data_IF_272070346641
#
_entry.id   IF_272070346641
#
_cell.length_a   1.000
_cell.length_b   1.000
_cell.length_c   1.000
_cell.angle_alpha   90.00
_cell.angle_beta   90.00
_cell.angle_gamma   90.00
#
_symmetry.space_group_name_H-M   'P 1'
#
loop_
_entity.id
_entity.type
_entity.pdbx_description
1 polymer ?
#
# COMPACT_ATOMS: atom_id res chain seq x y z
N UNK A 1 -15.41 -1.73 -44.56
CA UNK A 1 -14.68 -3.49 -45.40
C UNK A 1 -12.69 -3.14 -45.16
N UNK A 2 -12.52 -2.38 -46.17
CA UNK A 2 -10.93 -2.28 -46.57
C UNK A 2 -10.28 -1.91 -45.42
N UNK A 3 -10.94 -0.38 -45.12
CA UNK A 3 -10.26 0.19 -44.12
C UNK A 3 -10.33 -0.33 -43.11
N UNK A 4 -11.41 -1.25 -42.43
CA UNK A 4 -11.02 -2.11 -41.22
C UNK A 4 -10.28 -3.37 -41.31
N UNK A 5 -10.03 -3.63 -42.71
CA UNK A 5 -9.19 -4.69 -42.41
C UNK A 5 -7.68 -3.66 -42.51
N UNK A 6 -7.19 -2.71 -43.18
CA UNK A 6 -6.19 -2.01 -42.84
C UNK A 6 -5.85 -1.48 -41.39
N UNK A 7 -6.83 -0.99 -41.05
CA UNK A 7 -6.97 -1.07 -39.62
C UNK A 7 -5.99 -2.33 -38.51
N UNK A 8 -7.02 -3.36 -38.79
CA UNK A 8 -6.84 -4.59 -38.03
C UNK A 8 -5.18 -5.22 -38.67
N UNK A 9 -4.99 -4.85 -39.66
CA UNK A 9 -3.18 -5.32 -39.80
C UNK A 9 -2.21 -4.26 -39.00
N UNK A 10 -2.53 -3.45 -39.23
CA UNK A 10 -1.72 -1.81 -38.28
C UNK A 10 -2.08 -2.48 -36.72
N UNK A 11 -3.24 -2.97 -36.18
CA UNK A 11 -3.14 -3.36 -34.75
C UNK A 11 -2.27 -4.59 -34.72
N UNK A 12 -2.61 -5.27 -35.36
CA UNK A 12 -1.87 -6.95 -35.57
C UNK A 12 0.08 -6.47 -35.64
N UNK A 13 0.07 -5.32 -36.59
CA UNK A 13 1.87 -4.95 -36.44
C UNK A 13 2.12 -4.32 -35.41
N UNK A 14 1.69 -3.68 -34.45
CA UNK A 14 1.48 -2.93 -33.08
C UNK A 14 1.39 -4.12 -32.00
N UNK A 15 0.57 -5.19 -31.96
CA UNK A 15 0.70 -6.37 -31.17
C UNK A 15 1.93 -6.79 -31.45
N UNK A 16 2.52 -7.27 -32.45
CA UNK A 16 3.93 -8.10 -33.06
C UNK A 16 4.89 -7.15 -32.33
N UNK A 17 4.83 -6.07 -32.39
CA UNK A 17 5.97 -5.10 -31.84
C UNK A 17 5.52 -4.71 -30.49
N UNK A 18 4.59 -4.77 -29.64
CA UNK A 18 4.35 -4.89 -28.10
C UNK A 18 4.78 -6.38 -27.84
N UNK A 19 5.09 -7.24 -28.33
CA UNK A 19 5.01 -8.45 -27.61
C UNK A 19 6.59 -8.90 -27.78
N UNK A 20 7.63 -8.02 -29.17
CA UNK A 20 8.90 -8.26 -29.14
C UNK A 20 9.48 -7.40 -28.13
N UNK A 21 8.85 -6.29 -27.77
CA UNK A 21 9.32 -4.97 -27.02
C UNK A 21 8.97 -5.86 -25.35
N UNK A 22 8.36 -6.60 -25.17
CA UNK A 22 7.90 -6.98 -24.03
C UNK A 22 9.27 -8.55 -23.80
N UNK A 23 9.22 -9.06 -24.76
CA UNK A 23 10.52 -10.29 -25.00
C UNK A 23 11.84 -9.79 -24.65
N UNK A 24 12.06 -8.56 -24.82
CA UNK A 24 13.45 -7.81 -24.71
C UNK A 24 13.59 -7.40 -23.60
N UNK A 25 12.34 -6.94 -22.68
CA UNK A 25 12.30 -7.02 -21.21
C UNK A 25 12.52 -7.80 -20.66
N UNK A 26 11.76 -9.22 -20.57
CA UNK A 26 12.23 -10.37 -19.88
C UNK A 26 13.49 -10.93 -20.43
N UNK A 27 14.23 -10.50 -21.32
CA UNK A 27 15.77 -11.24 -21.21
C UNK A 27 16.61 -9.96 -20.57
N UNK A 28 16.50 -8.82 -20.34
CA UNK A 28 16.71 -7.60 -19.99
C UNK A 28 16.79 -7.88 -18.25
N UNK A 29 15.69 -8.39 -17.63
CA UNK A 29 15.28 -9.12 -16.10
C UNK A 29 16.06 -10.21 -15.80
N UNK A 30 16.24 -10.97 -16.68
CA UNK A 30 16.92 -12.50 -16.64
C UNK A 30 18.32 -12.40 -16.45
N UNK A 31 18.67 -10.99 -17.50
CA UNK A 31 20.25 -10.89 -17.29
C UNK A 31 20.16 -9.89 -16.14
N UNK A 32 20.05 -9.20 -15.61
CA UNK A 32 19.67 -8.24 -14.10
C UNK A 32 20.05 -9.38 -13.17
N UNK A 33 19.00 -10.29 -13.17
CA UNK A 33 18.55 -10.97 -12.07
C UNK A 33 19.72 -12.11 -11.77
N UNK A 34 20.34 -12.70 -12.92
CA UNK A 34 21.53 -13.64 -13.09
C UNK A 34 23.13 -12.97 -12.72
N UNK A 35 23.21 -11.64 -12.76
CA UNK A 35 23.74 -10.57 -12.64
C UNK A 35 23.93 -10.34 -10.92
N UNK A 36 22.75 -10.09 -10.28
CA UNK A 36 22.51 -10.00 -9.18
C UNK A 36 22.85 -11.24 -7.90
N UNK A 37 22.64 -12.57 -8.71
CA UNK A 37 22.92 -13.67 -8.10
C UNK A 37 23.86 -14.07 -8.55
N UNK A 38 24.95 -13.52 -9.31
CA UNK A 38 26.33 -13.75 -9.10
C UNK A 38 26.91 -12.75 -8.36
N UNK A 39 26.83 -11.24 -8.20
CA UNK A 39 26.99 -10.78 -7.23
C UNK A 39 26.81 -11.27 -5.76
N UNK A 40 25.79 -11.74 -5.49
CA UNK A 40 25.41 -12.75 -4.17
C UNK A 40 26.68 -13.83 -3.67
N UNK A 41 26.86 -14.44 -4.68
CA UNK A 41 27.78 -15.54 -5.15
C UNK A 41 28.86 -15.18 -4.48
N UNK A 42 29.26 -13.95 -5.42
CA UNK A 42 30.75 -13.46 -4.59
C UNK A 42 30.71 -12.89 -3.24
N UNK A 43 29.98 -12.32 -3.11
CA UNK A 43 29.47 -11.86 -1.42
C UNK A 43 30.18 -12.76 -0.23
N UNK A 44 29.16 -13.87 -0.75
CA UNK A 44 28.57 -15.24 0.17
C UNK A 44 30.23 -15.75 0.51
N UNK A 45 30.55 -15.70 -0.76
CA UNK A 45 32.40 -16.62 -0.85
C UNK A 45 33.38 -15.69 -0.16
N UNK A 46 33.41 -14.15 -0.13
CA UNK A 46 34.04 -13.45 0.70
C UNK A 46 33.88 -13.44 2.62
N UNK A 47 32.42 -13.73 2.47
CA UNK A 47 31.95 -13.53 3.90
C UNK A 47 32.81 -15.09 4.30
N UNK A 48 32.74 -16.31 3.25
CA UNK A 48 32.96 -17.31 4.01
C UNK A 48 34.50 -17.29 4.04
N UNK A 49 35.64 -16.52 3.56
CA UNK A 49 37.18 -16.57 3.27
C UNK A 49 37.29 -15.43 4.48
N UNK A 50 36.55 -14.58 4.92
CA UNK A 50 36.50 -13.73 6.22
C UNK A 50 36.52 -14.60 7.64
N UNK A 51 35.10 -15.50 7.20
CA UNK A 51 34.85 -16.21 8.42
C UNK A 51 36.04 -17.17 8.94
N UNK A 52 36.38 -17.90 8.06
CA UNK A 52 37.43 -18.74 7.97
C UNK A 52 39.36 -17.95 8.52
N UNK A 53 39.01 -16.95 8.17
CA UNK A 53 39.92 -15.95 8.64
C UNK A 53 40.14 -15.56 9.76
N UNK A 54 38.93 -15.25 10.59
CA UNK A 54 38.29 -15.12 11.57
C UNK A 54 38.93 -16.19 12.85
N UNK A 55 38.37 -17.42 12.54
CA UNK A 55 38.25 -18.82 12.91
C UNK A 55 39.74 -18.87 13.01
N UNK A 56 40.83 -19.05 12.09
CA UNK A 56 41.79 -18.95 12.42
C UNK A 56 42.65 -18.36 13.41
N UNK A 57 42.46 -16.73 13.34
CA UNK A 57 42.69 -15.64 14.55
C UNK A 57 42.10 -16.17 15.93
N UNK A 58 40.59 -16.68 16.05
CA UNK A 58 40.49 -17.54 17.22
C UNK A 58 41.14 -18.76 17.81
N UNK A 59 41.26 -19.41 16.80
CA UNK A 59 42.13 -20.81 17.34
C UNK A 59 43.35 -20.42 17.67
N UNK A 60 44.05 -19.05 17.30
CA UNK A 60 45.81 -19.03 17.50
C UNK A 60 45.71 -18.14 18.68
N UNK A 61 44.56 -17.41 18.97
CA UNK A 61 44.38 -16.47 20.41
C UNK A 61 44.21 -17.79 21.39
N UNK A 62 42.97 -18.52 21.00
CA UNK A 62 42.67 -19.41 22.00
C UNK A 62 44.10 -20.87 22.09
N UNK A 63 45.49 -20.57 21.48
CA UNK A 63 46.39 -20.78 21.77
C UNK A 63 47.49 -19.99 22.13
N UNK A 64 47.36 -18.67 21.94
CA UNK A 64 48.33 -18.24 22.64
C UNK A 64 48.11 -17.89 23.74
N UNK A 65 47.15 -17.90 24.65
CA UNK A 65 46.31 -17.42 26.05
C UNK A 65 45.82 -18.55 26.62
N UNK A 66 47.20 -18.70 27.58
CA UNK A 66 46.55 -19.78 28.83
C UNK A 66 45.68 -19.17 29.65
N UNK A 67 44.90 -19.77 30.25
CA UNK A 67 43.37 -19.88 30.65
C UNK A 67 43.24 -19.15 31.97
N UNK A 68 42.34 -18.30 31.88
CA UNK A 68 41.50 -18.31 33.30
C UNK A 68 40.93 -17.34 33.88
N UNK A 69 40.17 -16.46 32.69
CA UNK A 69 39.39 -14.75 32.50
C UNK A 69 38.00 -15.47 30.98
N UNK A 70 39.37 -15.42 30.27
CA UNK A 70 38.49 -15.79 29.04
C UNK A 70 37.46 -17.70 28.96
N UNK A 71 37.83 -18.34 29.78
CA UNK A 71 36.94 -19.72 29.98
C UNK A 71 36.22 -19.51 30.78
N UNK A 72 36.12 -18.43 31.70
CA UNK A 72 34.86 -18.17 32.28
C UNK A 72 33.84 -16.88 31.76
N UNK A 73 34.68 -16.57 31.16
CA UNK A 73 33.22 -15.46 29.77
C UNK A 73 32.96 -16.29 29.09
N UNK A 74 33.60 -17.30 28.34
CA UNK A 74 32.89 -18.19 27.00
C UNK A 74 32.04 -19.24 28.28
N UNK A 75 32.07 -19.53 29.33
CA UNK A 75 31.14 -20.58 29.95
C UNK A 75 30.11 -19.62 30.07
N UNK A 76 29.81 -18.40 31.12
CA UNK A 76 28.71 -17.80 30.61
C UNK A 76 28.29 -17.09 29.89
N UNK A 77 28.61 -17.02 28.64
CA UNK A 77 28.06 -16.29 27.06
C UNK A 77 27.78 -17.91 26.78
N UNK A 78 28.51 -18.96 26.98
CA UNK A 78 27.41 -19.94 26.91
C UNK A 78 25.84 -20.29 27.13
N UNK A 79 26.25 -20.57 28.85
CA UNK A 79 24.85 -20.24 29.50
C UNK A 79 23.94 -19.63 29.28
N UNK A 80 24.40 -18.42 28.44
CA UNK A 80 23.19 -17.18 28.48
C UNK A 80 22.65 -17.47 27.09
N UNK A 81 23.90 -18.24 26.04
CA UNK A 81 22.79 -18.84 24.21
C UNK A 81 22.04 -19.67 25.15
N UNK A 82 22.40 -20.80 25.70
CA UNK A 82 21.50 -21.83 25.86
C UNK A 82 20.13 -21.31 26.73
N UNK A 83 20.01 -20.34 27.58
CA UNK A 83 19.22 -19.82 28.07
C UNK A 83 17.85 -18.90 26.85
N UNK A 84 18.93 -18.18 25.98
CA UNK A 84 18.20 -17.63 25.02
C UNK A 84 17.64 -18.68 24.02
N UNK A 85 18.08 -19.81 23.14
CA UNK A 85 17.66 -20.93 22.76
C UNK A 85 16.50 -21.80 23.66
N UNK A 86 16.49 -21.47 24.91
CA UNK A 86 15.38 -21.95 25.60
C UNK A 86 14.17 -21.23 25.47
N UNK A 87 14.48 -19.57 25.95
CA UNK A 87 13.34 -19.19 25.74
C UNK A 87 12.62 -18.92 24.26
N UNK A 88 14.11 -18.72 23.24
CA UNK A 88 12.97 -19.05 21.74
C UNK A 88 12.78 -20.11 21.46
N UNK A 89 12.74 -21.27 21.67
CA UNK A 89 11.74 -22.70 21.77
C UNK A 89 10.62 -22.10 22.69
N UNK A 90 10.73 -21.76 23.57
CA UNK A 90 9.30 -21.22 24.53
C UNK A 90 8.12 -19.87 23.30
N UNK A 91 9.13 -19.21 22.92
CA UNK A 91 8.42 -18.26 22.45
C UNK A 91 7.86 -18.85 20.65
N UNK A 92 8.86 -19.89 20.36
CA UNK A 92 8.16 -20.61 18.88
C UNK A 92 7.14 -21.65 19.60
N UNK A 93 7.17 -22.25 20.55
CA UNK A 93 6.32 -23.21 21.57
C UNK A 93 4.72 -22.34 21.67
N UNK A 94 4.95 -21.08 21.85
CA UNK A 94 4.00 -20.33 22.36
C UNK A 94 3.15 -19.65 20.60
N UNK A 95 3.74 -19.65 19.66
CA UNK A 95 3.77 -18.82 18.65
C UNK A 95 3.22 -20.36 17.36
N UNK A 96 3.33 -21.34 17.70
CA UNK A 96 3.15 -23.13 17.24
C UNK A 96 1.42 -22.76 18.52
N UNK A 97 1.23 -22.95 19.59
CA UNK A 97 -0.04 -22.86 20.12
C UNK A 97 -0.87 -21.74 19.54
N UNK A 98 -0.54 -20.47 19.03
CA UNK A 98 -1.47 -19.66 18.49
C UNK A 98 -1.50 -20.05 16.81
N UNK A 99 -0.90 -20.96 16.16
CA UNK A 99 -1.46 -21.79 15.01
C UNK A 99 -1.77 -23.43 15.34
N UNK A 100 -2.09 -23.58 16.66
CA UNK A 100 -3.54 -24.50 16.69
C UNK A 100 -4.67 -23.56 15.88
N UNK A 101 -4.93 -24.96 14.69
CA UNK A 101 -6.02 -24.47 13.95
C UNK A 101 -7.37 -24.05 14.80
N UNK A 102 -8.23 -23.27 15.02
CA UNK A 102 -8.93 -22.66 15.17
C UNK A 102 -10.28 -23.65 15.35
N UNK A 103 -10.61 -24.78 15.36
CA UNK A 103 -11.85 -25.63 14.82
C UNK A 103 -13.35 -25.22 14.42
N UNK A 104 -13.54 -23.97 15.51
CA UNK A 104 -14.85 -23.18 15.13
C UNK A 104 -14.88 -21.61 15.45
N UNK A 105 -13.71 -20.98 14.48
CA UNK A 105 -13.53 -20.03 14.89
C UNK A 105 -14.36 -19.28 13.59
N UNK A 106 -15.22 -18.06 13.64
CA UNK A 106 -16.05 -17.57 12.94
C UNK A 106 -15.37 -17.00 11.67
N UNK A 107 -14.00 -16.05 12.10
CA UNK A 107 -13.19 -15.78 10.53
C UNK A 107 -12.41 -16.93 9.78
N UNK A 108 -12.81 -18.12 10.24
CA UNK A 108 -12.15 -19.31 9.19
C UNK A 108 -13.75 -19.66 8.09
N UNK A 109 -14.68 -19.83 9.10
CA UNK A 109 -16.22 -19.47 7.93
C UNK A 109 -16.46 -18.63 7.29
N UNK A 110 -16.34 -17.25 7.28
CA UNK A 110 -15.63 -15.77 6.82
C UNK A 110 -14.98 -16.15 5.63
N UNK A 111 -13.84 -16.76 6.04
CA UNK A 111 -12.85 -16.97 4.50
C UNK A 111 -13.41 -18.05 4.16
N UNK A 112 -13.43 -19.08 4.80
CA UNK A 112 -14.44 -20.29 3.13
C UNK A 112 -15.40 -19.62 2.70
N UNK A 113 -16.65 -19.12 2.78
CA UNK A 113 -17.61 -18.55 2.63
C UNK A 113 -17.29 -17.71 1.38
N UNK A 114 -15.86 -17.00 1.79
CA UNK A 114 -15.38 -15.82 0.99
C UNK A 114 -14.49 -16.56 -0.56
N UNK A 115 -14.08 -17.40 -0.01
CA UNK A 115 -13.15 -18.11 -1.10
C UNK A 115 -14.24 -18.40 -2.03
N UNK A 116 -15.84 -19.53 -1.47
CA UNK A 116 -16.52 -20.11 -2.28
C UNK A 116 -16.95 -19.14 -2.73
N UNK A 117 -17.27 -17.76 -2.05
CA UNK A 117 -18.32 -16.85 -3.18
C UNK A 117 -17.34 -16.40 -4.37
N UNK A 118 -16.29 -16.40 -4.12
CA UNK A 118 -14.79 -15.86 -5.56
C UNK A 118 -15.04 -16.98 -6.32
N UNK A 119 -15.03 -18.41 -6.19
CA UNK A 119 -15.13 -19.44 -7.04
C UNK A 119 -16.81 -19.42 -7.79
N UNK A 120 -17.41 -19.12 -6.99
CA UNK A 120 -18.76 -18.81 -7.57
C UNK A 120 -18.79 -17.39 -8.53
N UNK A 121 -18.81 -16.65 -8.52
CA UNK A 121 -18.34 -15.22 -9.28
C UNK A 121 -17.60 -15.93 -10.38
N UNK A 122 -16.23 -16.45 -9.88
CA UNK A 122 -15.45 -16.26 -11.26
C UNK A 122 -16.45 -17.51 -12.58
N UNK A 123 -17.21 -18.76 -11.95
CA UNK A 123 -17.79 -19.28 -12.53
C UNK A 123 -18.92 -18.66 -13.44
N UNK A 124 -19.64 -17.61 -12.86
CA UNK A 124 -20.10 -16.65 -12.98
C UNK A 124 -20.03 -16.29 -14.62
N UNK A 125 -19.02 -15.78 -14.07
CA UNK A 125 -17.81 -14.65 -15.34
C UNK A 125 -17.65 -15.44 -16.89
N UNK A 126 -16.90 -16.80 -16.01
CA UNK A 126 -17.12 -17.64 -17.38
C UNK A 126 -18.11 -18.27 -17.84
N UNK A 127 -19.07 -18.61 -17.65
CA UNK A 127 -20.56 -18.34 -18.27
C UNK A 127 -21.02 -17.21 -19.03
N UNK A 128 -20.62 -15.94 -18.49
CA UNK A 128 -21.58 -14.90 -19.10
C UNK A 128 -20.26 -14.63 -20.83
N UNK A 129 -18.98 -15.15 -20.18
CA UNK A 129 -18.14 -15.04 -21.24
C UNK A 129 -18.43 -15.88 -22.85
N UNK A 130 -18.85 -17.05 -22.10
CA UNK A 130 -19.11 -18.06 -23.34
C UNK A 130 -20.47 -17.80 -24.16
N UNK A 131 -21.28 -17.15 -23.35
CA UNK A 131 -22.82 -16.74 -23.61
C UNK A 131 -22.39 -15.38 -24.27
N UNK A 132 -21.66 -14.63 -24.03
CA UNK A 132 -21.00 -13.45 -25.25
C UNK A 132 -20.73 -13.94 -26.35
N UNK A 133 -19.66 -15.51 -26.50
CA UNK A 133 -18.81 -15.59 -27.31
C UNK A 133 -20.24 -16.18 -28.46
N UNK A 134 -21.53 -16.88 -27.82
CA UNK A 134 -22.13 -17.44 -28.89
C UNK A 134 -23.01 -16.58 -29.76
N UNK A 135 -23.01 -15.32 -29.13
CA UNK A 135 -23.72 -13.90 -29.47
C UNK A 135 -23.07 -13.74 -30.48
N UNK A 136 -21.82 -13.65 -30.17
CA UNK A 136 -20.68 -12.75 -31.31
C UNK A 136 -20.92 -13.56 -32.50
N UNK A 137 -21.34 -15.05 -32.35
CA UNK A 137 -20.74 -16.04 -33.38
C UNK A 137 -22.22 -16.06 -34.16
N UNK A 138 -23.40 -15.68 -33.36
CA UNK A 138 -24.85 -15.58 -34.45
C UNK A 138 -25.09 -14.08 -34.62
N UNK A 139 -24.00 -13.40 -34.16
CA UNK A 139 -24.15 -11.91 -34.59
C UNK A 139 -23.17 -11.90 -36.49
N UNK A 140 -21.99 -12.16 -36.29
CA UNK A 140 -21.12 -12.74 -37.09
C UNK A 140 -22.00 -13.28 -38.74
N UNK A 141 -22.80 -14.78 -38.31
CA UNK A 141 -23.40 -15.44 -39.35
C UNK A 141 -24.85 -14.13 -39.64
N UNK A 142 -25.82 -13.34 -39.38
CA UNK A 142 -26.32 -12.72 -39.30
C UNK A 142 -25.70 -11.51 -40.12
N UNK A 143 -24.42 -10.67 -40.17
CA UNK A 143 -24.19 -10.18 -40.44
C UNK A 143 -23.26 -10.27 -42.31
N UNK A 144 -23.56 -11.76 -42.01
CA UNK A 144 -22.68 -12.48 -43.35
C UNK A 144 -24.12 -12.78 -44.27
N UNK A 145 -25.06 -13.35 -43.55
CA UNK A 145 -26.07 -13.56 -44.44
C UNK A 145 -26.59 -12.33 -44.83
N UNK A 146 -27.08 -11.15 -44.11
CA UNK A 146 -27.47 -9.44 -44.38
C UNK A 146 -26.61 -9.35 -45.81
N UNK A 147 -25.05 -9.49 -45.82
CA UNK A 147 -24.10 -9.04 -47.11
C UNK A 147 -24.27 -9.72 -48.32
N UNK A 148 -24.99 -11.35 -48.26
CA UNK A 148 -25.29 -11.95 -49.25
C UNK A 148 -26.88 -11.68 -49.52
N UNK A 149 -27.22 -11.22 -49.03
CA UNK A 149 -28.87 -10.43 -49.52
C UNK A 149 -28.94 -9.18 -50.23
N UNK A 150 -27.67 -8.56 -49.72
CA UNK A 150 -27.56 -6.64 -50.19
C UNK A 150 -26.71 -7.18 -51.24
N UNK A 151 -26.04 -8.40 -51.57
CA UNK A 151 -25.45 -8.43 -52.89
C UNK A 151 -25.98 -9.24 -53.93
N UNK A 152 -27.42 -9.85 -53.49
CA UNK A 152 -28.13 -10.04 -54.49
C UNK A 152 -28.94 -9.27 -54.91
N UNK A 153 -29.49 -8.42 -53.60
CA UNK A 153 -30.51 -7.30 -54.37
C UNK A 153 -29.77 -6.47 -55.63
N UNK A 154 -28.50 -5.98 -55.18
CA UNK A 154 -27.78 -5.13 -56.12
C UNK A 154 -28.05 -6.14 -57.67
N UNK A 155 -27.65 -7.16 -57.51
CA UNK A 155 -27.32 -8.04 -59.04
C UNK A 155 -28.93 -7.74 -59.31
N UNK A 156 -29.93 -7.92 -58.42
CA UNK A 156 -31.72 -8.34 -59.26
C UNK A 156 -31.51 -6.04 -59.66
N UNK A 157 -31.17 -5.55 -59.16
CA UNK A 157 -31.09 -3.93 -58.87
C UNK A 157 -30.98 -3.10 -61.02
N UNK A 158 -29.58 -4.49 -60.80
CA UNK A 158 -28.92 -3.93 -62.58
C UNK A 158 -29.38 -4.61 -63.38
N UNK A 159 -29.87 -5.78 -63.14
CA UNK A 159 -30.55 -6.79 -64.02
C UNK A 159 -31.79 -5.61 -64.79
N UNK A 160 -32.57 -5.46 -63.73
CA UNK A 160 -33.80 -4.61 -63.59
C UNK A 160 -33.92 -3.18 -64.39
N UNK A 161 -32.18 -2.57 -64.19
CA UNK A 161 -32.06 -1.33 -64.82
C UNK A 161 -31.77 -1.77 -66.16
N UNK A 162 -30.97 -2.89 -66.65
CA UNK A 162 -31.12 -3.44 -67.89
C UNK A 162 -31.84 -3.70 -68.72
N UNK A 163 -32.74 -4.19 -67.92
CA UNK A 163 -34.10 -4.58 -68.85
C UNK A 163 -34.98 -3.17 -68.97
N UNK A 164 -35.11 -2.50 -68.09
CA UNK A 164 -35.95 -0.86 -67.90
C UNK A 164 -35.36 -0.43 -69.69
N UNK A 165 -34.10 0.08 -69.89
CA UNK A 165 -33.22 0.39 -70.66
C UNK A 165 -33.90 -0.01 -72.02
N UNK A 166 -33.80 -1.68 -71.85
CA UNK A 166 -34.05 -1.95 -73.43
C UNK A 166 -35.25 -2.00 -73.71
N UNK A 167 -36.31 -1.83 -73.14
CA UNK A 167 -37.71 -1.58 -72.80
C UNK A 167 -38.05 -0.01 -73.43
N UNK A 168 -37.11 0.46 -72.97
CA UNK A 168 -37.22 2.23 -73.12
C UNK A 168 -36.50 2.17 -74.39
N UNK A 169 -35.87 1.24 -75.42
CA UNK A 169 -35.15 1.71 -76.62
C UNK A 169 -36.49 1.29 -77.14
N UNK A 170 -36.94 0.01 -77.27
CA UNK A 170 -38.50 -0.72 -77.68
C UNK A 170 -39.62 0.01 -77.74
N UNK A 171 -39.68 1.22 -76.91
CA UNK A 171 -40.93 2.02 -76.92
C UNK A 171 -40.72 3.30 -77.98
N UNK A 172 -39.10 3.58 -77.98
CA UNK A 172 -39.18 4.54 -78.59
C UNK A 172 -39.01 4.29 -80.34
N UNK A 173 -38.62 3.24 -80.84
CA UNK A 173 -38.74 2.76 -81.94
C UNK A 173 -40.41 2.19 -82.23
N UNK A 174 -41.20 2.02 -81.54
CA UNK A 174 -42.50 2.08 -81.92
C UNK A 174 -43.73 3.22 -81.98
N UNK A 175 -42.56 4.24 -80.92
CA UNK A 175 -43.15 5.48 -81.23
C UNK A 175 -43.06 6.37 -83.11
N UNK A 176 -41.68 5.72 -83.20
CA UNK A 176 -41.89 6.77 -84.42
C UNK A 176 -42.16 5.70 -85.77
N UNK A 177 -42.29 4.19 -85.27
CA UNK A 177 -43.20 3.51 -86.30
C UNK A 177 -44.58 4.27 -86.42
N UNK A 178 -45.08 4.46 -85.29
CA UNK A 178 -46.83 5.26 -85.09
C UNK A 178 -46.65 5.88 -85.93
N UNK A 179 -45.57 7.35 -85.80
CA UNK A 179 -45.37 8.85 -86.27
C UNK A 179 -45.16 8.46 -87.85
N UNK A 180 -45.00 7.36 -88.62
CA UNK A 180 -44.22 7.40 -89.78
C UNK A 180 -46.10 6.90 -90.11
N UNK A 181 -46.90 5.65 -89.79
CA UNK A 181 -48.22 5.60 -90.34
C UNK A 181 -49.01 6.83 -90.29
N UNK A 182 -48.74 7.78 -89.36
CA UNK A 182 -50.08 9.11 -89.40
C UNK A 182 -49.94 9.87 -90.59
N UNK A 183 -48.88 9.65 -91.57
CA UNK A 183 -48.76 10.93 -92.72
C UNK A 183 -48.79 10.28 -93.55
N UNK A 184 -49.68 9.09 -93.72
CA UNK A 184 -50.24 8.83 -94.98
C UNK A 184 -51.80 8.90 -95.64
N UNK A 185 -52.25 10.04 -96.43
CA UNK A 185 -53.65 10.13 -96.37
C UNK A 185 -54.57 9.49 -97.39
N UNK A 186 -55.35 8.74 -97.61
CA UNK A 186 -56.35 7.76 -98.20
C UNK A 186 -57.42 9.55 -98.82
N UNK A 187 -57.80 9.06 -100.53
CA UNK A 187 -58.95 9.66 -100.84
C UNK A 187 -59.91 8.80 -101.37
N UNK A 188 -60.84 9.06 -101.29
CA UNK A 188 -62.32 8.02 -101.86
C UNK A 188 -63.02 8.78 -102.96
N UNK A 189 -62.90 8.09 -104.10
CA UNK A 189 -64.29 9.32 -105.04
C UNK A 189 -65.37 9.07 -105.23
N UNK A 190 -66.26 9.66 -105.44
CA UNK A 190 -67.41 9.37 -106.36
C UNK A 190 -68.41 10.30 -107.38
N UNK A 191 -68.73 10.23 -108.71
CA UNK A 191 -69.08 10.35 -109.57
C UNK A 191 -70.01 10.26 -110.05
N UNK A 192 -71.06 10.83 -110.18
CA UNK A 192 -72.02 10.71 -111.90
C UNK A 192 -73.17 11.55 -112.17
N UNK A 193 -73.45 11.48 -113.62
CA UNK A 193 -74.06 12.25 -114.66
C UNK A 193 -75.24 12.02 -115.11
N UNK A 194 -76.16 12.31 -115.96
CA UNK A 194 -76.23 13.58 -116.57
C UNK A 194 -77.66 13.78 -117.01
N UNK A 195 -78.12 15.15 -117.33
CA UNK A 195 -79.14 15.49 -118.47
C UNK A 195 -80.51 15.25 -118.42
N UNK A 196 -81.24 16.17 -118.45
CA UNK A 196 -82.23 16.13 -119.00
C UNK A 196 -83.52 14.94 -119.75
N UNK A 197 -84.55 15.13 -120.25
CA UNK A 197 -85.62 16.36 -121.54
C UNK A 197 -86.76 16.39 -121.09
N UNK A 198 -87.61 17.01 -121.53
CA UNK A 198 -88.92 17.09 -121.98
C UNK A 198 -89.48 16.46 -122.97
N UNK A 199 -90.44 15.55 -123.41
CA UNK A 199 -92.09 16.38 -122.94
C UNK A 199 -93.26 15.42 -122.71
N UNK A 200 -93.61 15.36 -121.45
CA UNK A 200 -95.20 14.61 -121.37
C UNK A 200 -94.92 14.95 -119.88
N UNK A 201 -94.81 16.03 -119.47
CA UNK A 201 -94.79 16.54 -117.92
C UNK A 201 -96.36 17.00 -117.08
N UNK A 202 -96.99 16.54 -117.38
CA UNK A 202 -98.40 17.15 -116.88
C UNK A 202 -99.66 15.88 -115.94
N UNK A 203 -99.24 14.53 -116.54
CA UNK A 203 -100.20 13.36 -116.17
C UNK A 203 -98.93 12.34 -115.30
N UNK A 204 -97.73 12.52 -115.83
CA UNK A 204 -96.42 11.84 -114.71
C UNK A 204 -96.22 12.72 -113.90
N UNK A 205 -96.30 14.16 -113.99
CA UNK A 205 -95.91 14.17 -112.71
C UNK A 205 -96.80 14.72 -111.97
N UNK A 206 -98.58 14.11 -112.36
CA UNK A 206 -98.98 13.87 -110.87
C UNK A 206 -98.91 12.82 -110.18
N UNK A 207 -97.92 11.80 -111.21
CA UNK A 207 -98.15 10.28 -110.25
C UNK A 207 -96.30 10.25 -109.50
N UNK A 208 -95.44 11.21 -110.13
CA UNK A 208 -94.62 12.08 -109.67
C UNK A 208 -94.67 12.63 -108.57
N UNK A 209 -95.23 13.64 -108.45
CA UNK A 209 -95.80 14.28 -107.22
C UNK A 209 -96.29 13.31 -106.20
N UNK A 210 -96.92 12.73 -106.72
CA UNK A 210 -97.77 11.90 -105.67
C UNK A 210 -96.10 10.77 -105.01
N UNK A 211 -95.61 9.82 -105.73
CA UNK A 211 -94.66 9.18 -105.66
C UNK A 211 -93.66 9.90 -104.68
N UNK A 212 -93.37 11.27 -105.22
CA UNK A 212 -92.06 12.17 -104.51
C UNK A 212 -92.62 12.77 -102.92
N UNK A 213 -94.58 12.65 -103.26
CA UNK A 213 -94.86 12.97 -101.79
C UNK A 213 -94.79 12.02 -100.66
N UNK A 214 -95.30 10.63 -101.34
CA UNK A 214 -94.70 9.49 -100.36
C UNK A 214 -93.32 9.35 -100.11
N UNK A 215 -92.32 8.83 -101.16
CA UNK A 215 -90.95 9.07 -100.70
C UNK A 215 -90.51 10.60 -99.68
N UNK A 216 -90.94 11.98 -100.06
CA UNK A 216 -90.69 12.30 -99.08
C UNK A 216 -91.17 12.36 -97.78
N UNK A 217 -92.73 12.31 -97.64
CA UNK A 217 -93.17 11.70 -96.46
C UNK A 217 -92.51 10.19 -95.89
N UNK A 218 -91.70 9.03 -96.54
CA UNK A 218 -90.88 8.55 -95.76
C UNK A 218 -89.94 8.64 -95.31
N UNK A 219 -89.24 9.72 -95.91
CA UNK A 219 -88.16 10.55 -95.58
C UNK A 219 -87.84 11.38 -94.75
N UNK A 220 -89.41 12.01 -93.99
CA UNK A 220 -89.70 13.13 -93.44
C UNK A 220 -89.94 11.90 -92.11
N UNK A 221 -90.71 10.61 -91.91
CA UNK A 221 -90.82 9.48 -91.54
C UNK A 221 -89.89 9.30 -91.01
N UNK A 222 -88.94 9.46 -91.67
CA UNK A 222 -87.06 8.25 -91.36
C UNK A 222 -86.20 9.61 -90.78
N UNK A 223 -86.40 11.04 -91.13
CA UNK A 223 -85.76 12.01 -90.33
C UNK A 223 -86.60 11.90 -88.61
N UNK A 224 -87.73 12.03 -88.58
CA UNK A 224 -88.40 12.45 -87.45
C UNK A 224 -87.85 10.57 -86.79
N UNK A 225 -87.72 9.39 -86.96
CA UNK A 225 -87.02 8.92 -86.53
C UNK A 225 -86.04 8.70 -85.64
N UNK A 226 -85.02 8.75 -86.77
CA UNK A 226 -83.75 9.70 -86.20
C UNK A 226 -83.51 10.81 -85.36
N UNK A 227 -84.21 11.88 -85.75
CA UNK A 227 -84.52 12.63 -84.19
C UNK A 227 -85.02 12.24 -83.01
N UNK A 228 -86.09 11.49 -83.39
CA UNK A 228 -86.11 10.66 -82.12
C UNK A 228 -85.05 9.64 -81.39
N UNK A 229 -84.08 9.03 -82.21
CA UNK A 229 -83.17 8.28 -81.62
C UNK A 229 -82.00 9.42 -81.32
N UNK A 230 -82.07 10.40 -81.48
CA UNK A 230 -81.21 11.57 -81.40
C UNK A 230 -81.31 12.10 -80.28
N UNK A 231 -82.87 12.56 -79.74
CA UNK A 231 -83.54 12.81 -79.06
C UNK A 231 -83.16 12.22 -78.01
N UNK A 232 -83.31 10.28 -78.14
CA UNK A 232 -83.24 9.40 -76.73
C UNK A 232 -81.38 9.47 -76.17
N UNK A 233 -81.02 9.96 -77.33
CA UNK A 233 -79.39 9.33 -77.51
C UNK A 233 -78.77 10.98 -76.17
N UNK A 234 -79.35 12.37 -76.95
CA UNK A 234 -78.93 13.09 -75.95
C UNK A 234 -79.29 13.07 -74.71
N UNK A 235 -80.53 12.84 -74.25
CA UNK A 235 -81.28 12.43 -72.88
C UNK A 235 -80.56 11.51 -72.01
N UNK A 236 -79.90 9.96 -72.46
CA UNK A 236 -79.51 9.48 -72.13
C UNK A 236 -77.56 9.77 -71.85
N UNK A 237 -77.50 10.65 -72.73
CA UNK A 237 -75.79 11.45 -72.42
C UNK A 237 -75.96 12.54 -71.49
N UNK A 238 -77.15 13.22 -71.46
CA UNK A 238 -77.41 14.11 -70.18
C UNK A 238 -77.39 13.09 -69.09
N UNK A 239 -78.45 12.14 -68.87
CA UNK A 239 -78.58 11.94 -67.42
C UNK A 239 -77.10 11.37 -67.26
N UNK A 240 -76.23 10.46 -67.90
CA UNK A 240 -75.00 10.10 -67.28
C UNK A 240 -73.69 11.33 -67.47
N UNK A 241 -73.83 12.30 -68.19
CA UNK A 241 -73.03 13.69 -67.60
C UNK A 241 -73.69 14.26 -66.05
N UNK A 242 -75.04 14.07 -65.81
CA UNK A 242 -75.48 14.41 -64.66
C UNK A 242 -74.70 13.18 -63.81
N UNK A 243 -75.16 12.28 -63.79
CA UNK A 243 -74.25 11.05 -62.74
C UNK A 243 -72.70 11.37 -62.72
N UNK A 244 -72.09 11.67 -63.71
CA UNK A 244 -70.49 11.54 -63.64
C UNK A 244 -70.45 13.20 -63.20
N UNK A 245 -71.27 14.31 -63.27
CA UNK A 245 -71.07 15.49 -62.24
C UNK A 245 -71.39 15.48 -60.81
N UNK A 246 -72.06 14.84 -60.57
CA UNK A 246 -72.73 14.16 -58.99
C UNK A 246 -71.51 13.26 -58.28
N UNK A 247 -70.89 12.11 -58.85
CA UNK A 247 -69.44 11.56 -58.63
C UNK A 247 -68.49 12.51 -58.62
N UNK A 248 -68.56 13.43 -59.39
CA UNK A 248 -66.92 14.33 -59.61
C UNK A 248 -67.12 15.15 -58.00
N UNK A 249 -68.41 15.87 -57.57
CA UNK A 249 -68.87 16.03 -56.34
C UNK A 249 -68.28 15.89 -55.06
N UNK A 250 -69.37 14.70 -55.35
CA UNK A 250 -68.64 12.84 -54.35
C UNK A 250 -66.54 12.70 -53.74
N UNK A 251 -66.32 13.43 -54.98
CA UNK A 251 -64.70 12.43 -54.37
C UNK A 251 -64.16 13.98 -54.37
N UNK A 252 -64.47 15.23 -55.22
CA UNK A 252 -63.99 16.56 -54.42
C UNK A 252 -64.27 16.55 -53.20
N UNK A 253 -65.23 16.18 -52.43
CA UNK A 253 -65.52 16.05 -51.01
C UNK A 253 -64.84 15.16 -50.48
N UNK A 254 -64.23 14.17 -50.71
CA UNK A 254 -63.54 13.04 -50.25
C UNK A 254 -62.33 13.32 -50.26
N UNK A 255 -61.84 14.04 -51.28
CA UNK A 255 -60.76 14.83 -51.70
C UNK A 255 -60.02 16.25 -50.33
N UNK A 256 -60.90 16.84 -50.56
CA UNK A 256 -61.24 18.37 -49.42
C UNK A 256 -60.57 17.73 -47.72
N UNK A 257 -62.03 16.56 -47.82
CA UNK A 257 -61.88 15.75 -46.19
C UNK A 257 -60.81 15.15 -46.02
N UNK A 258 -60.05 14.28 -46.99
CA UNK A 258 -58.73 13.45 -46.87
C UNK A 258 -57.91 14.43 -46.46
N UNK A 259 -57.52 15.55 -47.56
CA UNK A 259 -56.40 16.85 -47.27
C UNK A 259 -56.34 17.31 -46.12
N UNK A 260 -57.83 17.86 -45.40
CA UNK A 260 -57.58 18.48 -43.96
C UNK A 260 -56.95 17.43 -43.09
N UNK A 261 -57.67 16.18 -43.43
CA UNK A 261 -56.59 15.76 -42.22
C UNK A 261 -55.70 15.14 -42.20
N UNK A 262 -55.03 14.92 -43.46
CA UNK A 262 -53.80 14.68 -43.43
C UNK A 262 -52.65 16.21 -43.39
N UNK A 263 -53.21 17.21 -43.20
CA UNK A 263 -52.92 18.60 -42.82
C UNK A 263 -53.57 18.87 -41.29
N UNK A 264 -53.99 18.32 -40.48
CA UNK A 264 -54.02 17.92 -39.17
C UNK A 264 -53.15 17.33 -38.66
N UNK A 265 -53.00 15.88 -39.17
CA UNK A 265 -52.07 14.67 -39.24
C UNK A 265 -50.43 15.58 -39.01
N UNK A 266 -50.35 15.95 -40.09
CA UNK A 266 -49.00 16.74 -40.40
C UNK A 266 -48.63 17.82 -39.40
N UNK A 267 -49.73 18.19 -39.24
CA UNK A 267 -49.48 19.30 -37.82
C UNK A 267 -49.08 18.57 -36.06
N UNK A 268 -49.61 18.03 -35.83
CA UNK A 268 -49.61 17.69 -34.69
C UNK A 268 -48.29 16.37 -35.11
N UNK A 269 -48.06 15.87 -36.01
CA UNK A 269 -46.65 15.40 -36.55
C UNK A 269 -44.62 16.39 -35.94
N UNK A 270 -45.97 17.97 -36.20
CA UNK A 270 -44.41 18.92 -36.49
C UNK A 270 -44.10 19.23 -35.06
N UNK A 271 -45.56 19.43 -34.36
CA UNK A 271 -45.56 20.21 -32.88
C UNK A 271 -44.99 18.45 -31.91
N UNK A 272 -45.66 17.28 -32.13
CA UNK A 272 -44.74 15.83 -31.19
C UNK A 272 -43.15 16.47 -31.89
N UNK A 273 -43.08 16.50 -32.90
CA UNK A 273 -41.09 16.52 -33.64
C UNK A 273 -40.63 17.94 -32.92
N UNK A 274 -41.45 19.15 -32.65
CA UNK A 274 -40.57 19.87 -31.96
C UNK A 274 -40.72 20.01 -30.61
N UNK A 275 -41.93 19.30 -30.01
CA UNK A 275 -41.89 18.68 -28.49
C UNK A 275 -40.19 18.07 -28.16
N UNK A 276 -40.86 17.43 -28.81
CA UNK A 276 -39.78 16.07 -28.67
C UNK A 276 -37.83 16.71 -28.69
N UNK A 277 -37.41 17.83 -29.65
CA UNK A 277 -36.49 18.21 -29.89
C UNK A 277 -36.00 19.14 -28.50
N UNK A 278 -37.09 19.82 -28.16
CA UNK A 278 -37.19 20.77 -26.98
C UNK A 278 -36.95 20.02 -25.34
N UNK A 279 -37.48 18.94 -25.51
CA UNK A 279 -36.84 17.61 -24.49
C UNK A 279 -35.99 17.40 -24.39
N UNK A 280 -35.80 16.59 -25.46
CA UNK A 280 -33.96 15.92 -25.32
C UNK A 280 -32.69 17.02 -25.56
N UNK A 281 -33.11 18.49 -25.66
CA UNK A 281 -32.18 19.18 -25.78
C UNK A 281 -32.25 19.85 -24.15
N UNK A 282 -33.52 19.82 -23.98
CA UNK A 282 -33.40 20.27 -22.33
C UNK A 282 -32.51 19.08 -21.29
N UNK A 283 -32.95 17.84 -22.12
CA UNK A 283 -31.91 16.16 -21.33
C UNK A 283 -30.28 16.80 -21.57
N UNK A 284 -30.14 17.23 -22.26
CA UNK A 284 -28.87 17.19 -22.37
C UNK A 284 -28.30 18.17 -22.30
N UNK A 285 -28.90 19.48 -21.86
CA UNK A 285 -28.38 20.99 -20.89
C UNK A 285 -27.97 20.55 -19.64
N UNK A 286 -29.11 19.23 -19.32
CA UNK A 286 -28.98 19.21 -17.54
C UNK A 286 -27.59 18.43 -17.52
N UNK A 287 -27.78 17.25 -17.93
CA UNK A 287 -26.35 16.52 -18.17
C UNK A 287 -25.08 17.04 -18.56
N UNK A 288 -25.15 17.80 -19.68
CA UNK A 288 -24.12 18.70 -19.53
C UNK A 288 -23.96 19.73 -18.33
N UNK A 289 -24.55 20.01 -18.24
CA UNK A 289 -24.36 20.92 -16.59
C UNK A 289 -23.57 20.02 -15.55
N UNK A 290 -24.55 18.59 -15.06
CA UNK A 290 -23.41 17.85 -14.35
C UNK A 290 -22.27 17.19 -14.37
N UNK A 291 -22.26 17.04 -15.92
CA UNK A 291 -20.45 16.64 -16.18
C UNK A 291 -19.94 18.00 -16.07
N UNK A 292 -19.88 19.37 -16.58
CA UNK A 292 -19.00 20.18 -15.98
C UNK A 292 -18.85 20.36 -14.61
N UNK A 293 -20.05 20.41 -13.52
CA UNK A 293 -19.46 20.43 -12.01
C UNK A 293 -18.89 19.12 -11.61
N UNK A 294 -18.99 18.09 -12.02
CA UNK A 294 -18.05 16.82 -11.80
C UNK A 294 -16.81 16.95 -12.00
N UNK A 295 -16.46 17.21 -13.58
CA UNK A 295 -14.89 17.81 -13.92
C UNK A 295 -14.51 19.09 -13.31
N UNK A 296 -15.43 19.95 -12.85
CA UNK A 296 -15.05 21.23 -11.74
C UNK A 296 -14.12 20.44 -10.59
N UNK A 297 -15.04 19.29 -9.89
CA UNK A 297 -14.91 18.91 -8.92
C UNK A 297 -13.55 17.99 -8.94
N UNK A 298 -13.56 17.02 -9.70
CA UNK A 298 -12.46 16.13 -9.94
C UNK A 298 -11.37 16.98 -10.48
N UNK A 299 -11.36 18.29 -11.29
CA UNK A 299 -10.31 19.59 -11.21
C UNK A 299 -9.67 19.99 -9.64
N UNK A 300 -10.35 20.42 -8.91
CA UNK A 300 -10.41 20.91 -7.53
C UNK A 300 -9.31 19.48 -6.62
N UNK A 301 -9.69 18.18 -6.66
CA UNK A 301 -9.44 17.24 -6.36
C UNK A 301 -7.92 17.04 -6.87
N UNK A 302 -7.72 17.09 -7.86
CA UNK A 302 -6.46 16.99 -8.62
C UNK A 302 -5.31 18.02 -8.10
N UNK A 303 -5.93 18.77 -7.81
CA UNK A 303 -5.31 20.82 -7.89
C UNK A 303 -4.65 20.53 -5.96
N UNK A 304 -5.78 19.77 -5.67
CA UNK A 304 -5.50 19.36 -4.15
C UNK A 304 -4.49 18.70 -3.71
N UNK A 305 -4.36 17.51 -4.45
CA UNK A 305 -3.52 15.80 -4.63
C UNK A 305 -2.14 16.10 -5.10
N UNK A 306 -1.85 16.83 -5.81
CA UNK A 306 -0.53 17.89 -5.96
C UNK A 306 0.17 18.06 -5.51
N UNK A 307 -0.29 19.07 -4.56
CA UNK A 307 0.59 19.42 -3.41
C UNK A 307 0.63 18.34 -2.02
N UNK A 308 -0.44 17.85 -1.66
CA UNK A 308 0.03 16.69 -0.87
C UNK A 308 1.19 16.06 -1.58
N UNK A 309 0.53 15.35 -2.36
CA UNK A 309 1.69 14.29 -2.73
C UNK A 309 3.40 14.91 -3.00
N UNK A 310 3.57 15.99 -3.35
CA UNK A 310 4.57 16.95 -2.78
C UNK A 310 5.57 16.84 -1.31
N UNK A 311 4.76 17.33 -0.38
CA UNK A 311 4.83 17.19 0.34
C UNK A 311 5.22 16.08 1.20
N UNK A 312 4.27 14.94 0.76
CA UNK A 312 4.57 13.84 1.43
C UNK A 312 5.94 12.88 0.51
N UNK A 313 6.32 13.37 -0.16
CA UNK A 313 7.63 13.05 -0.75
C UNK A 313 8.53 13.58 -0.79
N UNK A 314 8.47 15.11 0.12
CA UNK A 314 9.47 15.59 0.38
C UNK A 314 9.72 15.41 2.25
N UNK A 315 8.90 14.63 2.87
CA UNK A 315 8.76 14.11 4.19
C UNK A 315 9.47 12.83 4.06
N UNK A 316 9.01 11.99 3.38
CA UNK A 316 9.94 10.90 2.74
C UNK A 316 11.28 10.80 2.46
N UNK A 317 11.51 11.83 1.64
CA UNK A 317 12.85 11.96 1.42
C UNK A 317 13.77 12.13 2.57
N UNK A 318 13.25 13.43 3.56
CA UNK A 318 13.79 13.98 4.42
C UNK A 318 14.36 13.09 5.76
N UNK A 319 12.71 11.67 6.06
CA UNK A 319 12.87 10.37 6.93
C UNK A 319 14.05 9.74 6.39
N UNK A 320 13.85 9.38 5.21
CA UNK A 320 14.80 8.51 4.07
C UNK A 320 16.36 8.79 4.36
N UNK A 321 16.53 10.00 4.58
CA UNK A 321 18.00 10.83 4.93
C UNK A 321 17.99 10.76 6.33
N UNK A 322 17.35 11.03 7.24
CA UNK A 322 17.86 10.81 8.75
C UNK A 322 17.98 9.64 8.82
N UNK A 323 17.48 8.34 8.17
CA UNK A 323 17.16 7.27 8.59
C UNK A 323 18.60 6.28 8.34
N UNK A 324 19.43 6.84 6.80
CA UNK A 324 20.17 6.99 6.47
C UNK A 324 21.89 7.40 7.36
N UNK A 325 21.38 8.23 7.79
CA UNK A 325 22.56 9.39 8.55
C UNK A 325 22.38 9.09 10.02
N UNK A 326 21.58 8.40 10.60
CA UNK A 326 21.00 8.02 12.22
C UNK A 326 22.32 7.40 12.39
N UNK A 327 22.84 5.90 11.69
CA UNK A 327 23.96 5.26 12.20
C UNK A 327 25.35 5.88 12.73
N UNK A 328 25.16 6.91 11.18
CA UNK A 328 26.90 7.53 12.10
C UNK A 328 26.98 8.47 12.95
N UNK A 329 25.48 9.34 12.82
CA UNK A 329 25.40 9.87 14.10
C UNK A 329 25.26 9.54 15.57
N UNK A 330 24.74 7.76 15.34
CA UNK A 330 24.92 7.14 16.97
C UNK A 330 26.13 6.79 17.01
N UNK A 331 26.96 6.40 15.82
CA UNK A 331 28.83 5.88 16.16
C UNK A 331 28.78 7.09 16.95
N UNK A 332 29.07 8.06 16.34
CA UNK A 332 29.57 9.35 16.87
C UNK A 332 29.74 9.66 18.09
N UNK A 333 28.45 9.57 18.39
CA UNK A 333 27.65 9.76 20.17
C UNK A 333 28.27 9.03 20.86
N UNK A 334 27.75 7.59 20.75
CA UNK A 334 28.46 6.45 21.55
C UNK A 334 30.12 6.46 21.38
N UNK A 335 30.96 7.05 20.19
CA UNK A 335 32.47 6.73 20.46
C UNK A 335 32.89 8.14 21.46
N UNK A 336 32.27 9.76 21.56
CA UNK A 336 32.15 10.21 22.25
C UNK A 336 32.34 9.68 23.87
N UNK A 337 30.89 9.05 24.03
CA UNK A 337 30.54 8.63 25.51
C UNK A 337 31.69 7.68 25.94
N UNK A 338 32.15 7.32 24.89
CA UNK A 338 32.91 5.78 25.45
C UNK A 338 34.62 6.38 25.83
N UNK A 339 34.47 7.70 25.01
CA UNK A 339 36.05 8.41 25.09
C UNK A 339 36.20 8.96 26.42
N UNK A 340 35.06 10.08 26.85
CA UNK A 340 34.43 10.19 28.30
C UNK A 340 34.39 9.64 29.32
N UNK A 341 33.92 8.07 29.26
CA UNK A 341 33.80 7.17 30.07
C UNK A 341 35.53 6.49 30.36
N UNK A 342 36.13 6.23 29.35
CA UNK A 342 37.37 5.97 29.50
C UNK A 342 37.80 6.91 30.47
N UNK A 343 38.63 7.63 29.93
CA UNK A 343 39.32 8.94 30.33
C UNK A 343 38.33 9.09 32.19
N UNK A 344 37.47 9.07 32.16
CA UNK A 344 37.59 9.23 33.84
C UNK A 344 37.53 7.88 35.00
N UNK A 345 37.38 6.63 34.05
CA UNK A 345 37.92 5.56 34.67
C UNK A 345 39.30 5.47 34.85
N UNK A 346 40.06 5.97 33.60
CA UNK A 346 41.84 6.24 34.08
C UNK A 346 42.07 7.27 35.30
N UNK A 347 41.31 8.43 35.08
CA UNK A 347 41.73 9.48 35.85
C UNK A 347 41.57 8.62 37.38
N UNK A 348 39.97 8.30 37.63
CA UNK A 348 39.60 7.10 38.69
C UNK A 348 41.09 6.10 39.35
N UNK A 349 40.88 5.67 38.09
CA UNK A 349 42.33 4.45 38.63
C UNK A 349 43.66 5.15 38.81
N UNK A 350 44.07 6.33 37.88
CA UNK A 350 45.41 7.07 38.57
C UNK A 350 45.44 7.69 40.00
N UNK A 351 44.29 8.09 40.30
CA UNK A 351 43.99 9.06 41.67
C UNK A 351 44.26 7.88 42.86
N UNK A 352 43.32 6.48 42.89
CA UNK A 352 43.48 5.28 43.62
C UNK A 352 44.86 4.72 43.27
N UNK A 353 45.41 4.54 42.63
CA UNK A 353 46.97 4.03 42.11
C UNK A 353 47.64 5.26 43.50
N UNK A 354 47.21 6.89 43.23
CA UNK A 354 48.67 7.27 44.17
C UNK A 354 48.21 7.06 45.48
N UNK A 355 46.93 7.13 45.89
CA UNK A 355 46.36 7.07 47.08
C UNK A 355 46.89 5.79 48.27
N UNK A 356 46.85 5.05 47.46
CA UNK A 356 47.44 3.64 47.77
C UNK A 356 48.98 3.30 47.98
N UNK A 357 50.09 4.02 47.47
CA UNK A 357 51.41 4.44 47.47
C UNK A 357 51.37 5.54 48.57
N UNK A 358 50.74 6.55 48.32
CA UNK A 358 50.22 7.58 49.64
C UNK A 358 50.28 6.78 51.21
N UNK A 359 49.16 6.25 51.13
CA UNK A 359 48.62 5.13 52.22
C UNK A 359 50.17 3.72 52.85
N UNK A 360 50.27 3.46 52.00
CA UNK A 360 51.77 2.15 51.75
C UNK A 360 53.04 3.30 52.67
N UNK A 361 53.26 4.62 52.23
CA UNK A 361 54.32 5.33 52.44
C UNK A 361 53.71 5.65 53.76
N UNK A 362 53.13 6.15 54.38
CA UNK A 362 52.34 6.45 55.73
C UNK A 362 52.50 5.55 56.51
N UNK A 363 51.97 4.24 56.07
CA UNK A 363 51.86 3.43 57.03
C UNK A 363 53.31 2.60 57.40
N UNK A 364 54.07 2.90 56.10
CA UNK A 364 55.69 2.43 56.70
C UNK A 364 56.37 3.68 57.78
N UNK A 365 55.91 5.05 57.49
CA UNK A 365 56.72 5.64 58.45
C UNK A 365 56.07 6.14 59.58
N UNK A 366 54.79 5.52 59.79
CA UNK A 366 54.39 5.42 60.92
C UNK A 366 55.07 4.13 62.12
N UNK A 367 55.41 2.52 61.34
CA UNK A 367 55.80 1.75 61.95
C UNK A 367 57.39 2.37 61.68
N UNK A 368 58.00 2.75 61.64
CA UNK A 368 59.52 3.15 61.34
C UNK A 368 59.69 4.07 62.63
N UNK A 369 58.88 5.17 62.82
CA UNK A 369 58.60 6.37 64.02
C UNK A 369 57.78 5.76 65.52
N UNK A 370 56.93 4.67 65.31
CA UNK A 370 56.39 4.04 66.48
C UNK A 370 57.86 3.09 66.79
N UNK A 371 58.35 2.40 66.32
CA UNK A 371 59.56 1.48 66.21
C UNK A 371 60.70 2.27 67.02
N UNK A 372 61.10 3.11 66.17
CA UNK A 372 62.18 4.08 66.83
C UNK A 372 61.75 4.58 68.49
N UNK A 373 60.48 5.03 68.45
CA UNK A 373 60.05 5.45 69.81
C UNK A 373 60.00 4.44 70.71
N UNK A 374 59.64 3.30 70.64
CA UNK A 374 59.76 2.29 71.37
C UNK A 374 61.43 1.54 72.05
N UNK A 375 62.11 1.47 70.86
CA UNK A 375 63.42 1.57 71.31
C UNK A 375 64.11 2.90 72.19
N UNK A 376 63.52 4.41 71.94
CA UNK A 376 64.24 5.13 72.85
C UNK A 376 63.35 4.96 73.82
N UNK A 377 62.20 4.36 74.34
CA UNK A 377 61.82 4.19 75.59
C UNK A 377 62.80 2.80 76.24
N UNK A 378 63.54 2.37 75.64
CA UNK A 378 63.67 1.07 76.01
C UNK A 378 62.96 -0.55 75.58
N UNK A 379 63.58 -1.33 74.96
CA UNK A 379 63.15 -2.87 74.69
C UNK A 379 62.88 -3.24 75.63
N UNK A 380 63.06 -3.34 76.91
CA UNK A 380 62.69 -4.29 78.18
C UNK A 380 62.66 -3.14 78.91
N UNK A 381 61.16 -3.21 79.29
CA UNK A 381 60.52 -2.05 80.60
C UNK A 381 60.38 -2.52 81.79
N UNK A 382 60.77 -2.26 83.14
CA UNK A 382 60.27 -2.74 84.26
C UNK A 382 59.71 -1.70 85.09
N UNK A 383 58.06 -2.06 85.34
CA UNK A 383 57.16 -1.58 85.90
C UNK A 383 56.97 -1.72 87.13
N UNK A 384 57.33 -1.06 88.43
CA UNK A 384 56.82 -1.40 89.67
C UNK A 384 55.10 -0.95 89.80
N UNK A 385 54.37 -1.78 90.45
CA UNK A 385 53.11 -1.49 90.62
C UNK A 385 53.02 -2.05 92.34
N UNK A 386 52.56 -0.55 92.92
CA UNK A 386 52.26 -0.91 94.60
C UNK A 386 50.79 -1.16 94.48
N UNK A 387 50.10 -2.38 94.99
CA UNK A 387 48.26 -2.46 94.92
C UNK A 387 48.20 -2.04 96.79
N UNK A 388 47.14 -1.73 96.85
CA UNK A 388 45.98 -1.15 97.87
C UNK A 388 46.31 -2.00 98.76
N UNK A 389 46.85 -1.86 100.25
CA UNK A 389 46.03 -1.90 101.18
C UNK A 389 44.49 -2.65 101.53
N UNK A 390 44.74 -4.15 101.74
CA UNK A 390 43.65 -4.70 101.74
C UNK A 390 42.93 -5.25 103.17
N UNK A 391 42.28 -5.69 103.80
CA UNK A 391 41.84 -5.69 104.82
C UNK A 391 42.22 -7.36 105.40
N UNK A 392 42.97 -8.08 104.25
CA UNK A 392 43.91 -9.09 104.70
C UNK A 392 45.29 -8.91 104.78
N UNK A 393 45.85 -7.73 104.79
CA UNK A 393 46.98 -7.50 105.45
C UNK A 393 47.15 -7.05 107.21
N UNK A 394 45.77 -6.52 107.53
CA UNK A 394 45.42 -6.83 109.14
C UNK A 394 44.91 -5.06 109.27
N UNK A 395 44.85 -4.90 110.45
CA UNK A 395 43.90 -3.69 111.08
C UNK A 395 44.84 -2.86 112.39
N UNK A 396 45.35 -2.07 111.82
CA UNK A 396 46.20 -1.09 112.65
C UNK A 396 47.53 -0.65 112.21
N UNK A 397 47.72 0.24 113.30
CA UNK A 397 49.47 1.22 112.49
C UNK A 397 50.41 0.45 112.02
N UNK A 398 50.44 -0.73 112.76
CA UNK A 398 51.16 -1.96 112.22
C UNK A 398 51.09 -2.63 110.57
N UNK A 399 49.93 -2.26 110.07
CA UNK A 399 49.46 -2.47 108.48
C UNK A 399 49.92 -0.59 107.83
N UNK A 400 51.03 0.03 108.18
CA UNK A 400 51.55 1.07 107.40
C UNK A 400 51.94 1.01 106.12
N UNK A 401 51.87 1.57 104.94
CA UNK A 401 52.54 1.78 104.14
C UNK A 401 53.78 1.65 103.97
N UNK A 402 54.38 0.56 103.95
CA UNK A 402 55.64 0.76 104.13
C UNK A 402 56.85 1.17 102.45
N UNK A 403 56.09 1.86 101.55
CA UNK A 403 56.37 1.98 100.50
C UNK A 403 56.16 3.76 100.76
N UNK A 404 56.97 4.52 100.20
CA UNK A 404 57.21 6.02 99.93
C UNK A 404 57.26 6.25 98.26
N UNK A 405 56.76 6.76 97.61
CA UNK A 405 57.23 7.27 96.79
C UNK A 405 58.09 8.61 96.72
N UNK A 406 58.98 8.78 95.50
CA UNK A 406 59.26 9.95 95.12
C UNK A 406 58.12 11.17 94.69
N UNK A 407 58.27 12.95 94.85
CA UNK A 407 57.40 13.47 94.43
C UNK A 407 57.42 14.51 92.96
N UNK A 408 59.02 14.05 92.55
CA UNK A 408 59.20 14.53 91.78
C UNK A 408 59.59 13.67 90.53
N UNK A 409 60.23 12.37 90.48
CA UNK A 409 60.44 11.59 89.78
C UNK A 409 59.27 10.26 90.11
N UNK A 410 58.48 9.78 88.99
CA UNK A 410 57.66 8.72 88.71
C UNK A 410 58.26 7.23 88.90
N UNK A 411 59.46 7.53 88.24
CA UNK A 411 60.98 5.96 88.54
C UNK A 411 60.98 5.18 89.69
N UNK A 412 60.83 5.99 90.64
CA UNK A 412 61.49 6.33 91.74
C UNK A 412 60.57 5.90 93.07
N UNK A 413 60.69 4.57 94.24
CA UNK A 413 59.84 3.99 95.17
C UNK A 413 61.50 4.01 96.34
N UNK A 414 60.37 3.85 97.26
CA UNK A 414 61.44 3.78 98.29
C UNK A 414 60.95 2.69 99.78
N UNK A 415 61.55 2.11 99.55
CA UNK A 415 61.38 0.67 100.67
C UNK A 415 61.79 1.19 102.20
N UNK A 416 61.06 0.89 103.38
CA UNK A 416 61.18 1.08 104.78
C UNK A 416 61.36 -0.49 105.07
N UNK A 417 63.34 -1.08 105.02
CA UNK A 417 63.73 -2.39 105.34
C UNK A 417 64.43 -2.35 106.55
N UNK A 418 63.88 -3.08 108.19
CA UNK A 418 64.07 -2.53 109.12
C UNK A 418 64.86 -1.57 109.29
N UNK A 419 64.26 -0.80 109.32
CA UNK A 419 64.67 0.71 109.84
C UNK A 419 65.57 2.02 108.95
N UNK A 420 65.85 0.86 107.85
CA UNK A 420 66.77 1.44 106.78
C UNK A 420 65.72 1.51 104.89
N UNK A 421 65.75 3.04 104.61
CA UNK A 421 65.14 3.37 103.29
C UNK A 421 66.20 2.76 102.15
N UNK A 422 65.64 2.26 101.09
CA UNK A 422 66.47 1.26 100.38
C UNK A 422 65.34 1.98 99.09
N UNK A 423 66.14 2.58 98.26
CA UNK A 423 65.62 3.56 96.90
C UNK A 423 65.80 2.58 95.67
N UNK A 424 64.54 2.07 95.00
CA UNK A 424 64.50 1.36 93.38
C UNK A 424 64.59 2.38 92.57
N UNK A 425 65.22 2.49 91.43
CA UNK A 425 64.84 3.14 89.79
C UNK A 425 64.32 1.95 89.23
N UNK A 426 63.43 2.36 88.58
CA UNK A 426 62.26 1.22 87.36
C UNK A 426 61.96 2.67 86.29
N UNK A 427 61.45 2.16 85.39
CA UNK A 427 60.84 2.61 83.88
C UNK A 427 59.37 3.49 84.30
N UNK A 428 59.01 2.73 85.60
CA UNK A 428 57.57 3.84 86.04
C UNK A 428 57.51 2.88 87.31
N UNK A 429 56.89 3.75 88.36
CA UNK A 429 55.90 3.39 89.62
C UNK A 429 54.60 3.47 89.46
N UNK A 430 53.39 3.03 89.63
CA UNK A 430 52.69 2.91 89.83
C UNK A 430 52.00 2.61 91.45
N UNK A 431 51.66 3.84 91.92
CA UNK A 431 51.03 3.96 92.85
C UNK A 431 49.65 2.98 93.22
N UNK A 432 49.58 2.85 94.57
CA UNK A 432 48.30 2.06 95.21
C UNK A 432 46.62 3.01 94.42
N UNK A 433 46.72 4.31 94.12
CA UNK A 433 45.30 4.86 93.53
C UNK A 433 45.45 4.38 92.00
N UNK A 434 46.84 3.73 91.16
CA UNK A 434 46.91 3.80 89.81
C UNK A 434 45.65 3.02 89.55
N UNK A 435 45.13 3.59 88.44
CA UNK A 435 43.78 2.64 87.94
C UNK A 435 44.43 1.71 86.57
N UNK A 436 43.95 0.41 86.15
CA UNK A 436 44.08 -0.30 85.24
C UNK A 436 44.64 0.71 83.99
N UNK A 437 43.48 1.73 83.21
CA UNK A 437 43.69 2.56 82.23
C UNK A 437 45.41 3.14 82.50
N UNK A 438 45.47 3.85 83.41
CA UNK A 438 46.85 4.44 83.08
C UNK A 438 48.03 3.47 83.40
N UNK A 439 47.49 1.86 84.05
CA UNK A 439 48.95 1.01 83.29
C UNK A 439 48.76 0.21 82.13
N UNK A 440 47.72 0.60 81.66
CA UNK A 440 47.44 -0.07 80.12
C UNK A 440 48.22 1.37 78.86
N UNK A 441 47.53 2.48 79.49
CA UNK A 441 48.64 3.47 78.71
C UNK A 441 50.18 3.81 78.19
N UNK A 442 50.96 3.05 79.31
CA UNK A 442 52.28 2.60 78.87
C UNK A 442 52.24 1.21 78.24
N UNK A 443 51.93 0.13 77.80
CA UNK A 443 51.70 -0.45 77.50
C UNK A 443 51.11 -0.49 75.89
N UNK A 444 50.36 0.44 75.90
CA UNK A 444 49.54 0.51 74.87
C UNK A 444 50.28 0.48 73.42
N UNK A 445 51.59 1.14 73.67
CA UNK A 445 52.17 1.27 72.73
C UNK A 445 52.89 -0.22 72.36
N UNK A 446 53.31 -0.76 73.04
CA UNK A 446 53.55 -2.15 72.73
C UNK A 446 52.70 -3.22 72.03
N UNK A 447 51.28 -2.63 72.63
CA UNK A 447 50.28 -3.74 71.87
C UNK A 447 50.51 -3.39 70.10
N UNK A 448 50.65 -1.51 69.98
CA UNK A 448 50.89 -1.27 68.77
C UNK A 448 51.65 -2.08 68.00
N UNK A 449 52.80 -2.28 68.07
CA UNK A 449 53.82 -2.94 67.84
C UNK A 449 53.35 -4.72 68.04
N UNK A 450 52.88 -4.99 68.46
CA UNK A 450 52.05 -6.79 68.51
C UNK A 450 51.19 -6.68 66.74
N UNK A 451 50.26 -5.80 66.65
CA UNK A 451 49.54 -5.22 65.23
C UNK A 451 50.91 -5.40 64.40
N UNK A 452 51.84 -4.35 64.23
CA UNK A 452 52.85 -4.29 63.36
C UNK A 452 53.61 -5.36 63.06
N UNK A 453 53.66 -6.18 63.82
CA UNK A 453 54.41 -7.34 63.57
C UNK A 453 55.36 -8.04 64.45
N UNK A 454 55.86 -7.02 65.69
CA UNK A 454 56.74 -7.59 66.15
C UNK A 454 56.34 -8.63 67.68
N UNK A 455 57.10 -9.73 68.12
CA UNK A 455 57.02 -10.16 69.43
C UNK A 455 56.55 -9.36 70.63
N UNK A 456 55.94 -10.07 71.25
CA UNK A 456 55.68 -8.65 72.70
C UNK A 456 55.62 -9.79 74.13
N UNK A 457 56.27 -9.71 75.05
CA UNK A 457 55.84 -10.16 76.02
C UNK A 457 55.60 -8.97 77.22
N UNK A 458 54.75 -8.89 78.04
CA UNK A 458 53.81 -8.50 79.47
C UNK A 458 53.75 -9.84 79.79
N UNK A 459 54.96 -9.80 81.10
CA UNK A 459 54.47 -10.65 82.26
C UNK A 459 54.56 -9.93 83.57
N UNK A 460 53.52 -10.31 84.59
CA UNK A 460 53.51 -9.92 86.17
C UNK A 460 54.28 -10.86 87.24
N UNK A 461 55.64 -9.86 87.53
CA UNK A 461 56.55 -10.90 88.48
C UNK A 461 55.72 -10.20 90.14
N UNK A 462 56.40 -10.98 91.14
CA UNK A 462 55.84 -10.93 92.15
C UNK A 462 55.13 -11.84 92.82
N UNK A 463 55.31 -11.61 94.71
CA UNK A 463 54.56 -12.71 95.51
C UNK A 463 53.43 -12.76 95.02
N UNK A 464 52.96 -14.38 95.61
CA UNK A 464 51.08 -14.46 95.93
C UNK A 464 50.44 -13.00 96.37
N UNK A 465 49.40 -13.31 96.18
CA UNK A 465 48.80 -11.98 96.83
C UNK A 465 49.62 -10.18 96.38
N UNK A 466 49.99 -10.20 95.34
CA UNK A 466 50.45 -9.10 95.19
C UNK A 466 49.93 -8.41 93.93
N UNK A 467 48.90 -8.64 93.43
CA UNK A 467 48.31 -8.04 92.39
C UNK A 467 48.58 -8.92 91.25
N UNK A 468 49.18 -9.81 91.15
CA UNK A 468 49.88 -10.15 89.32
C UNK A 468 48.67 -10.60 88.46
N UNK A 469 47.26 -11.13 88.93
CA UNK A 469 46.04 -11.49 88.18
C UNK A 469 45.03 -9.99 87.51
N UNK A 470 45.20 -9.46 89.15
CA UNK A 470 44.68 -8.51 88.54
C UNK A 470 45.33 -7.43 87.81
N UNK A 471 46.36 -7.27 87.49
CA UNK A 471 47.07 -6.60 86.48
C UNK A 471 47.10 -6.88 84.87
N UNK A 472 46.47 -8.42 84.72
CA UNK A 472 46.69 -8.90 83.52
C UNK A 472 45.33 -9.51 83.05
N UNK A 473 44.13 -9.86 84.18
CA UNK A 473 43.05 -9.67 83.87
C UNK A 473 42.15 -8.76 84.46
#
# INVERSE_FOLDING_TARGET
>A
VMASMAHLQEEKLRLQEEVLGLQEKLAARESEELSRSLQLQSQVENLKAKLLEQTQEINRLRSELGGTDLEKHRDLLVAENERLRQELKVCEGELRRQQEPCHDCPHLQEKEELAERVSQLQQEAEEMRTKLAELDLEVQQKTNRLAEVELRLKDSLAERAEEEERLSRRLRDSQETIASLKSQPQQIKYIIKTVEVESAKAKQALCESQSRNQYLQEQVGMQRQVLKEMEQQLQSSQKTVAQLRAQILLYEAELERAHGQMLEEMQAMEEEKNHAIEEAFSRAQVEMKAVHENLAGVRTNLLTLQPALRTLTQDYNNLKRQVRDFPLLLQETLRSARAEISQAIEEVHSTNRELLRKYRRELQLRKKCHNELVRLKGNIRVFGRVRPITKEDGEGPEASNAVTFDAEDDAILHLLHKGKQVSFELDKVFPPQASQEEVFQEVQALVTSCIDGYNVCIFAYGQTGAGKTYTME
#
